data_IF_916627873267
#
_entry.id   IF_916627873267
#
_cell.length_a   1.000
_cell.length_b   1.000
_cell.length_c   1.000
_cell.angle_alpha   90.00
_cell.angle_beta   90.00
_cell.angle_gamma   90.00
#
_symmetry.space_group_name_H-M   'P 1'
#
loop_
_entity.id
_entity.type
_entity.pdbx_description
1 polymer ?
#
# COMPACT_ATOMS: atom_id res chain seq x y z
N UNK A 1 3.11 -3.02 5.68
CA UNK A 1 2.73 -2.27 5.08
C UNK A 1 0.91 -2.54 3.84
N UNK A 2 1.06 -1.49 3.40
CA UNK A 2 -0.25 -1.98 1.88
C UNK A 2 0.40 -1.91 0.82
N UNK A 3 0.86 -2.48 -0.18
CA UNK A 3 1.35 -2.56 -1.82
C UNK A 3 0.34 -2.29 -2.58
N UNK A 4 0.13 -1.63 -3.29
CA UNK A 4 -0.93 -1.22 -4.67
C UNK A 4 0.09 -2.32 -5.73
N UNK A 5 -0.57 -3.13 -5.91
CA UNK A 5 -0.47 -3.88 -6.66
C UNK A 5 -1.94 -4.04 -8.52
N UNK A 6 -0.99 -3.13 -9.52
CA UNK A 6 -1.94 -3.16 -10.47
C UNK A 6 -1.60 -3.54 -12.11
N UNK A 7 -1.83 -3.35 -13.06
CA UNK A 7 -1.62 -3.47 -14.81
C UNK A 7 -1.09 -1.56 -14.82
N UNK A 8 0.12 -2.14 -15.42
CA UNK A 8 0.66 -0.66 -15.63
C UNK A 8 0.20 -0.16 -16.56
N UNK A 9 -0.73 -0.68 -17.57
CA UNK A 9 -1.54 0.19 -18.77
C UNK A 9 -2.81 0.52 -17.78
N UNK A 10 -2.64 2.04 -17.84
CA UNK A 10 -3.69 2.94 -17.32
C UNK A 10 -5.63 2.44 -17.05
N UNK A 11 -5.74 2.51 -18.71
CA UNK A 11 -7.26 1.87 -18.59
C UNK A 11 -7.45 0.82 -17.93
N UNK A 12 -6.61 -0.38 -17.89
CA UNK A 12 -6.97 -1.73 -17.22
C UNK A 12 -7.20 -1.44 -15.58
N UNK A 13 -6.00 -0.11 -15.36
CA UNK A 13 -6.20 0.29 -13.63
C UNK A 13 -7.32 0.79 -13.24
N UNK A 14 -8.07 1.31 -14.13
CA UNK A 14 -9.43 1.84 -13.94
C UNK A 14 -10.76 1.19 -13.92
N UNK A 15 -10.44 0.25 -15.12
CA UNK A 15 -11.73 -1.06 -15.34
C UNK A 15 -11.12 -2.02 -14.23
N UNK A 16 -10.21 -2.04 -12.85
CA UNK A 16 -10.44 -2.47 -12.24
C UNK A 16 -9.61 -3.43 -11.97
N UNK A 17 -8.44 -3.57 -12.95
CA UNK A 17 -7.23 -4.67 -12.60
C UNK A 17 -6.35 -4.19 -11.81
N UNK A 18 -6.64 -3.91 -10.45
CA UNK A 18 -5.78 -3.35 -9.56
C UNK A 18 -5.99 -3.74 -8.15
N UNK A 19 -5.07 -4.55 -7.31
CA UNK A 19 -5.29 -4.78 -6.07
C UNK A 19 -4.32 -4.31 -5.08
N UNK A 20 -4.45 -4.59 -3.51
CA UNK A 20 -3.06 -4.05 -2.93
C UNK A 20 -3.21 -5.21 -1.67
N UNK A 21 -2.10 -5.43 -1.50
CA UNK A 21 -1.54 -6.46 -0.57
C UNK A 21 -1.42 -5.66 0.90
N UNK A 22 -1.64 -5.78 1.86
CA UNK A 22 -1.89 -5.85 3.27
C UNK A 22 -0.90 -6.84 4.21
N UNK A 23 0.13 -6.14 4.45
CA UNK A 23 1.23 -7.23 5.20
C UNK A 23 1.54 -6.56 6.22
N UNK A 24 1.19 -7.45 7.36
CA UNK A 24 1.00 -7.07 8.55
C UNK A 24 2.96 -7.10 9.07
N UNK A 25 3.07 -6.65 10.07
CA UNK A 25 4.26 -6.37 10.97
C UNK A 25 4.62 -7.70 11.24
N UNK A 26 6.10 -7.49 10.87
CA UNK A 26 6.52 -8.99 11.73
C UNK A 26 7.45 -8.98 12.95
N UNK A 27 7.71 -9.99 13.43
CA UNK A 27 8.57 -10.14 14.89
C UNK A 27 9.66 -9.30 14.91
N UNK A 28 10.92 -8.65 14.10
CA UNK A 28 11.88 -8.10 14.26
C UNK A 28 11.55 -6.61 14.16
N UNK A 29 12.67 -5.94 14.97
CA UNK A 29 12.72 -4.74 15.10
C UNK A 29 12.74 -3.72 13.45
N UNK A 30 12.89 -4.46 12.80
CA UNK A 30 13.47 -4.32 11.23
C UNK A 30 12.16 -4.35 10.60
N UNK A 31 10.93 -5.36 11.00
CA UNK A 31 10.40 -5.90 9.96
C UNK A 31 8.92 -5.34 10.51
N UNK A 32 9.03 -4.38 11.12
CA UNK A 32 7.72 -3.41 11.58
C UNK A 32 7.77 -1.87 10.77
N UNK A 33 6.61 -1.64 10.56
CA UNK A 33 6.49 0.21 9.85
C UNK A 33 6.46 0.86 11.01
N UNK A 34 7.19 2.40 10.44
CA UNK A 34 7.11 3.19 10.97
C UNK A 34 5.62 4.12 10.97
N UNK A 35 5.34 4.72 11.91
CA UNK A 35 4.14 5.98 12.32
C UNK A 35 3.74 6.35 11.44
N UNK A 36 2.61 7.03 10.95
CA UNK A 36 2.36 7.98 9.54
C UNK A 36 2.80 9.43 9.79
N UNK A 37 3.21 10.04 8.81
CA UNK A 37 3.32 11.23 9.21
C UNK A 37 2.72 12.20 9.67
N UNK A 38 2.94 13.19 10.32
CA UNK A 38 1.80 14.18 10.94
C UNK A 38 0.91 15.02 9.73
N UNK A 39 1.65 15.09 8.55
CA UNK A 39 1.55 16.11 7.13
C UNK A 39 0.63 15.42 6.52
N UNK A 40 0.16 14.05 6.72
CA UNK A 40 -0.72 12.86 5.82
C UNK A 40 -2.19 13.99 5.43
N UNK A 41 -2.48 14.26 4.17
CA UNK A 41 -3.82 15.02 3.96
C UNK A 41 -5.04 13.77 4.39
N UNK A 42 -6.18 14.58 4.60
CA UNK A 42 -7.48 14.30 5.14
C UNK A 42 -7.52 13.30 4.11
N UNK A 43 -8.60 12.39 3.98
CA UNK A 43 -9.41 11.62 3.39
C UNK A 43 -10.61 12.01 2.61
#
# INVERSE_FOLDING_TARGET
>A
GVWFMHCHLEIHTTWGLKMAFVVDNGKGPNESLLPPPSDLPKC
#
